data_IF_219119844172
#
_entry.id   IF_219119844172
#
_cell.length_a   1.000
_cell.length_b   1.000
_cell.length_c   1.000
_cell.angle_alpha   90.00
_cell.angle_beta   90.00
_cell.angle_gamma   90.00
#
_symmetry.space_group_name_H-M   'P 1'
#
loop_
_entity.id
_entity.type
_entity.pdbx_description
1 polymer ?
#
# COMPACT_ATOMS: atom_id res chain seq x y z
N UNK A 1 46.89 -26.87 6.94
CA UNK A 1 45.61 -27.18 6.20
C UNK A 1 44.89 -25.99 6.46
N UNK A 2 44.55 -25.25 5.54
CA UNK A 2 43.51 -23.90 6.03
C UNK A 2 42.49 -24.21 6.50
N UNK A 3 41.87 -23.16 6.91
CA UNK A 3 40.45 -23.14 7.73
C UNK A 3 39.11 -22.81 7.00
N UNK A 4 38.74 -23.99 6.48
CA UNK A 4 37.98 -23.78 5.19
C UNK A 4 37.00 -23.18 6.34
N UNK A 5 36.28 -21.58 5.98
CA UNK A 5 35.31 -21.05 6.04
C UNK A 5 33.80 -21.68 6.91
N UNK A 6 33.65 -21.46 7.96
CA UNK A 6 32.23 -21.63 8.14
C UNK A 6 31.72 -20.31 8.66
N UNK A 7 30.58 -20.07 7.92
CA UNK A 7 28.90 -19.20 8.11
C UNK A 7 28.51 -19.19 6.78
N UNK A 8 26.65 -19.39 6.79
CA UNK A 8 25.64 -19.13 7.93
C UNK A 8 25.00 -19.99 8.47
N UNK A 9 24.41 -19.54 9.49
CA UNK A 9 23.06 -19.72 9.69
C UNK A 9 22.16 -20.88 9.72
N UNK A 10 21.28 -21.28 10.72
CA UNK A 10 20.50 -22.32 11.07
C UNK A 10 20.48 -23.74 10.22
N UNK A 11 20.73 -24.36 11.57
CA UNK A 11 20.71 -26.29 10.79
C UNK A 11 18.98 -26.31 10.40
N UNK A 12 18.15 -26.57 9.76
CA UNK A 12 17.38 -27.17 9.60
C UNK A 12 17.24 -28.66 9.27
N UNK A 13 17.14 -29.56 10.16
CA UNK A 13 16.34 -30.75 9.95
C UNK A 13 15.22 -31.25 9.66
N UNK A 14 14.58 -32.03 8.79
CA UNK A 14 13.05 -32.70 8.65
C UNK A 14 13.76 -33.93 9.07
N UNK A 15 12.36 -34.46 9.47
CA UNK A 15 12.67 -35.41 10.81
C UNK A 15 11.44 -36.62 10.07
N UNK A 16 11.23 -37.47 10.59
CA UNK A 16 10.56 -39.23 10.17
C UNK A 16 9.15 -38.62 10.50
N UNK A 17 8.44 -37.16 10.79
CA UNK A 17 7.00 -37.22 11.38
C UNK A 17 6.73 -37.24 12.80
N UNK A 18 7.12 -37.79 13.52
CA UNK A 18 7.51 -38.20 15.05
C UNK A 18 6.91 -37.10 15.96
N UNK A 19 7.21 -35.75 15.44
CA UNK A 19 7.30 -34.66 16.34
C UNK A 19 8.19 -34.63 17.52
N UNK A 20 9.51 -35.78 17.58
CA UNK A 20 10.87 -35.52 17.85
C UNK A 20 11.82 -35.10 17.47
N UNK A 21 12.89 -34.23 17.41
CA UNK A 21 14.38 -34.21 17.49
C UNK A 21 14.79 -33.90 18.35
N UNK A 22 16.46 -34.76 18.18
CA UNK A 22 17.08 -35.11 18.31
C UNK A 22 18.64 -34.78 18.36
N UNK A 23 19.66 -33.60 18.46
CA UNK A 23 20.65 -33.38 18.14
C UNK A 23 21.55 -33.81 18.64
N UNK A 24 22.69 -34.59 18.02
CA UNK A 24 23.78 -35.37 19.35
C UNK A 24 25.42 -34.94 18.70
N UNK A 25 25.92 -34.75 19.00
CA UNK A 25 27.42 -34.54 18.52
C UNK A 25 27.55 -32.97 18.19
N UNK A 26 27.09 -32.16 18.60
CA UNK A 26 27.04 -30.38 18.13
C UNK A 26 28.62 -30.23 18.91
N UNK A 27 29.27 -29.73 18.09
CA UNK A 27 30.54 -29.30 18.77
C UNK A 27 30.42 -27.94 19.81
N UNK A 28 31.07 -27.71 20.78
CA UNK A 28 30.76 -26.87 21.94
C UNK A 28 31.25 -25.91 21.32
N UNK A 29 32.36 -25.55 20.45
CA UNK A 29 32.47 -24.09 19.73
C UNK A 29 31.62 -23.73 19.19
N UNK A 30 30.24 -24.30 18.70
CA UNK A 30 29.24 -23.45 18.36
C UNK A 30 28.32 -23.43 19.75
N UNK A 31 28.73 -23.04 21.21
CA UNK A 31 27.34 -22.54 22.01
C UNK A 31 27.53 -21.37 21.74
N UNK A 32 26.29 -20.68 21.91
CA UNK A 32 25.80 -19.61 21.86
C UNK A 32 26.40 -19.02 20.76
N UNK A 33 26.47 -20.16 19.55
CA UNK A 33 26.68 -19.74 17.88
C UNK A 33 25.69 -20.47 17.17
N UNK A 34 24.30 -21.35 17.90
CA UNK A 34 23.12 -22.17 17.30
C UNK A 34 22.19 -21.53 17.78
N UNK A 35 21.29 -21.55 17.16
CA UNK A 35 19.43 -21.59 17.06
C UNK A 35 19.06 -22.71 16.86
N UNK A 36 18.30 -23.67 17.36
CA UNK A 36 17.31 -24.61 17.15
C UNK A 36 16.12 -24.83 16.56
N UNK A 37 15.52 -24.71 15.63
CA UNK A 37 13.54 -24.81 15.36
C UNK A 37 13.87 -26.61 14.67
N UNK A 38 12.41 -26.73 15.51
CA UNK A 38 11.79 -28.32 14.58
C UNK A 38 10.36 -27.88 13.78
N UNK A 39 10.12 -28.45 12.98
CA UNK A 39 9.01 -28.27 11.85
C UNK A 39 8.58 -29.56 11.73
N UNK A 40 7.18 -30.14 11.89
CA UNK A 40 6.62 -31.30 11.40
C UNK A 40 5.19 -31.04 10.83
N UNK A 41 4.77 -31.44 10.04
CA UNK A 41 3.75 -31.64 9.24
C UNK A 41 2.58 -32.33 10.75
N UNK A 42 1.39 -31.70 10.91
CA UNK A 42 0.41 -32.00 12.01
C UNK A 42 1.10 -31.47 13.22
N UNK A 43 2.45 -30.43 13.61
CA UNK A 43 2.74 -30.17 14.78
C UNK A 43 2.84 -28.64 14.54
N UNK A 44 2.52 -28.61 15.79
CA UNK A 44 3.48 -26.80 15.82
C UNK A 44 4.86 -26.90 16.02
N UNK A 45 5.53 -25.78 15.24
CA UNK A 45 6.76 -25.31 15.08
C UNK A 45 7.17 -25.44 16.64
N UNK A 46 8.52 -25.49 17.13
CA UNK A 46 9.11 -25.21 18.31
C UNK A 46 9.50 -23.49 18.35
N UNK A 47 9.54 -23.19 19.47
CA UNK A 47 9.87 -22.02 19.75
C UNK A 47 11.88 -22.26 19.28
N UNK A 48 12.59 -21.22 19.26
CA UNK A 48 13.68 -21.19 18.63
C UNK A 48 14.74 -21.29 19.93
N UNK A 49 15.12 -22.18 20.59
CA UNK A 49 16.09 -22.36 21.35
C UNK A 49 17.85 -22.29 21.23
N UNK A 50 18.26 -22.09 22.15
CA UNK A 50 19.75 -22.43 21.95
C UNK A 50 19.69 -23.46 23.05
N UNK A 51 21.31 -24.29 22.07
CA UNK A 51 20.81 -25.78 22.59
C UNK A 51 21.58 -25.41 24.25
N UNK A 52 20.95 -25.96 25.44
CA UNK A 52 21.35 -25.66 26.78
C UNK A 52 22.84 -26.51 26.77
N UNK A 53 23.34 -25.50 27.86
CA UNK A 53 24.66 -25.72 28.29
C UNK A 53 24.59 -26.76 28.70
N UNK A 54 24.61 -28.17 28.33
CA UNK A 54 24.62 -29.46 28.93
C UNK A 54 26.01 -29.74 29.55
N UNK A 55 25.88 -30.86 30.40
CA UNK A 55 27.12 -31.54 31.39
C UNK A 55 28.02 -31.98 29.95
N UNK A 56 29.33 -31.46 30.78
CA UNK A 56 30.60 -31.83 30.03
C UNK A 56 31.08 -33.26 30.19
N UNK A 57 30.75 -34.24 29.63
CA UNK A 57 31.44 -35.63 29.30
C UNK A 57 31.53 -35.55 28.03
N UNK A 58 32.64 -35.69 27.43
CA UNK A 58 32.93 -35.61 25.76
C UNK A 58 32.92 -34.67 25.20
N UNK A 59 32.67 -33.50 25.73
CA UNK A 59 32.98 -32.53 24.43
C UNK A 59 31.98 -32.04 23.19
N UNK A 60 30.58 -32.76 23.69
CA UNK A 60 29.64 -33.09 22.94
C UNK A 60 28.38 -32.33 23.47
N UNK A 61 27.77 -31.54 22.71
CA UNK A 61 26.60 -30.77 23.45
C UNK A 61 25.23 -31.56 22.73
N UNK A 62 24.05 -31.95 23.63
CA UNK A 62 22.78 -32.61 22.71
C UNK A 62 21.29 -31.75 23.41
N UNK A 63 20.47 -31.49 22.19
CA UNK A 63 19.55 -30.84 22.58
C UNK A 63 17.96 -31.65 22.13
N UNK A 64 17.29 -31.60 22.85
CA UNK A 64 15.72 -32.17 22.37
C UNK A 64 14.74 -31.33 21.91
N UNK A 65 14.45 -31.29 20.76
CA UNK A 65 12.84 -30.47 20.48
C UNK A 65 11.80 -31.63 20.35
N UNK A 66 10.62 -31.23 21.54
CA UNK A 66 9.73 -32.18 21.19
C UNK A 66 8.13 -30.91 20.76
N UNK A 67 7.70 -31.44 19.57
CA UNK A 67 6.70 -30.96 18.71
C UNK A 67 5.04 -31.04 19.76
N UNK A 68 4.99 -30.24 19.90
CA UNK A 68 3.13 -30.38 20.31
C UNK A 68 2.33 -30.62 19.27
N UNK A 69 1.50 -31.87 19.19
CA UNK A 69 0.73 -32.32 17.86
C UNK A 69 -0.41 -31.45 17.89
N UNK A 70 -0.44 -31.11 16.49
CA UNK A 70 -1.68 -29.78 16.33
C UNK A 70 -2.97 -30.74 15.78
N UNK A 71 -4.33 -31.04 16.92
CA UNK A 71 -5.51 -31.64 17.33
C UNK A 71 -5.97 -30.89 15.75
N UNK A 72 -5.92 -31.59 14.97
CA UNK A 72 -6.57 -31.63 13.68
C UNK A 72 -8.40 -32.03 14.29
N UNK A 73 -9.36 -30.47 14.50
CA UNK A 73 -10.43 -31.11 14.72
C UNK A 73 -10.88 -31.21 13.64
N UNK A 74 -11.67 -32.36 13.49
CA UNK A 74 -12.43 -33.01 12.26
C UNK A 74 -13.81 -32.07 12.10
N UNK A 75 -13.59 -31.22 10.87
CA UNK A 75 -14.90 -30.31 10.70
C UNK A 75 -15.89 -30.91 10.46
N UNK A 76 -17.27 -30.40 11.63
CA UNK A 76 -17.98 -30.85 10.69
C UNK A 76 -18.86 -30.70 9.74
N UNK A 77 -19.74 -31.60 8.80
CA UNK A 77 -20.33 -30.97 7.56
C UNK A 77 -21.00 -30.08 7.39
N UNK A 78 -20.60 -28.99 7.58
CA UNK A 78 -21.49 -27.59 7.84
C UNK A 78 -20.45 -26.47 8.08
N UNK A 79 -19.67 -26.76 9.01
CA UNK A 79 -18.52 -25.77 9.43
C UNK A 79 -17.89 -25.00 8.40
N UNK A 80 -17.78 -23.89 7.81
CA UNK A 80 -16.97 -23.02 7.24
C UNK A 80 -15.95 -23.85 7.19
N UNK A 81 -15.23 -24.40 6.61
CA UNK A 81 -13.90 -25.07 6.69
C UNK A 81 -12.81 -24.60 6.64
N UNK A 82 -13.05 -23.62 7.99
CA UNK A 82 -11.38 -22.83 8.03
C UNK A 82 -10.32 -23.69 8.41
N UNK A 83 -9.51 -23.68 6.53
CA UNK A 83 -8.24 -24.34 6.18
C UNK A 83 -7.78 -24.33 6.79
N UNK A 84 -7.37 -25.32 7.86
CA UNK A 84 -5.85 -25.05 9.03
C UNK A 84 -4.46 -24.17 7.83
N UNK A 85 -4.46 -22.81 8.60
CA UNK A 85 -3.13 -22.40 7.98
C UNK A 85 -3.58 -21.49 7.14
N UNK A 86 -4.71 -20.91 6.57
CA UNK A 86 -5.72 -20.15 5.94
C UNK A 86 -6.63 -19.27 7.08
N UNK A 87 -6.32 -17.75 6.78
CA UNK A 87 -7.07 -16.99 7.61
C UNK A 87 -7.60 -15.82 5.59
N UNK A 88 -8.78 -16.13 5.77
CA UNK A 88 -9.02 -14.95 4.34
C UNK A 88 -10.04 -14.32 4.67
N UNK A 89 -9.90 -12.81 4.54
CA UNK A 89 -10.98 -12.11 4.67
C UNK A 89 -11.15 -11.63 3.41
N UNK A 90 -12.67 -12.06 3.15
CA UNK A 90 -13.81 -11.76 2.15
C UNK A 90 -14.62 -10.33 2.90
N UNK A 91 -14.16 -9.04 2.44
CA UNK A 91 -14.92 -7.69 2.85
C UNK A 91 -16.46 -8.07 2.87
N UNK A 92 -17.24 -9.01 2.19
CA UNK A 92 -18.04 -9.53 1.83
C UNK A 92 -19.21 -10.18 2.61
N UNK A 93 -18.61 -10.84 3.95
CA UNK A 93 -19.20 -11.25 5.02
C UNK A 93 -19.03 -10.39 6.10
N UNK A 94 -17.72 -9.26 6.36
CA UNK A 94 -17.73 -8.39 7.28
C UNK A 94 -18.19 -7.09 6.81
N UNK A 95 -18.96 -6.75 5.74
CA UNK A 95 -20.04 -5.85 5.70
C UNK A 95 -21.20 -5.89 6.64
N UNK A 96 -21.53 -7.35 6.89
CA UNK A 96 -22.59 -7.68 7.49
C UNK A 96 -22.07 -7.89 9.32
N UNK A 97 -20.99 -8.45 9.94
CA UNK A 97 -20.45 -8.54 11.18
C UNK A 97 -19.64 -7.69 11.82
N UNK A 98 -19.16 -6.41 10.89
CA UNK A 98 -18.35 -5.51 11.37
C UNK A 98 -17.37 -5.65 12.48
N UNK A 99 -16.74 -6.81 12.65
CA UNK A 99 -15.56 -6.76 13.41
C UNK A 99 -14.23 -5.99 13.08
N UNK A 100 -13.88 -5.21 12.11
CA UNK A 100 -12.90 -4.03 11.89
C UNK A 100 -13.54 -3.04 12.66
N UNK A 101 -12.16 -2.06 13.03
CA UNK A 101 -12.71 -0.91 13.89
C UNK A 101 -12.33 0.29 13.01
N UNK A 102 -12.74 1.13 12.67
CA UNK A 102 -12.47 2.46 12.03
C UNK A 102 -12.26 3.44 13.01
N UNK A 103 -10.97 4.77 13.09
CA UNK A 103 -11.13 5.51 13.39
C UNK A 103 -10.72 6.73 12.62
N UNK A 104 -11.96 7.67 12.75
CA UNK A 104 -11.39 8.28 11.29
C UNK A 104 -11.41 10.41 12.16
N UNK A 105 -10.83 10.70 11.52
CA UNK A 105 -11.14 12.21 12.52
C UNK A 105 -11.94 13.03 11.86
N UNK A 106 -12.48 12.64 10.19
CA UNK A 106 -13.99 13.22 9.62
C UNK A 106 -14.92 12.28 10.46
N UNK A 107 -15.92 13.02 10.07
CA UNK A 107 -17.22 12.20 10.07
C UNK A 107 -17.41 12.09 8.89
N UNK A 108 -16.99 12.17 7.69
CA UNK A 108 -17.48 12.61 6.27
C UNK A 108 -16.90 11.24 5.86
N UNK A 109 -15.14 11.89 5.48
CA UNK A 109 -13.48 11.13 5.19
C UNK A 109 -13.40 9.97 5.74
N UNK A 110 -13.44 8.79 5.73
CA UNK A 110 -12.52 7.63 6.48
C UNK A 110 -12.38 6.69 6.00
N UNK A 111 -12.14 5.78 6.42
CA UNK A 111 -12.35 4.28 6.45
C UNK A 111 -13.80 3.49 6.36
N UNK A 112 -14.01 2.55 5.64
CA UNK A 112 -15.43 2.37 5.27
C UNK A 112 -16.04 1.10 4.79
N UNK A 113 -16.39 0.18 5.14
CA UNK A 113 -16.63 -1.02 3.79
C UNK A 113 -17.91 -0.43 3.07
N UNK A 114 -17.20 -0.73 1.28
CA UNK A 114 -18.05 -0.01 0.35
C UNK A 114 -18.64 -1.18 -0.44
N UNK A 115 -19.90 -1.39 -0.93
CA UNK A 115 -20.32 -2.49 -1.82
C UNK A 115 -20.53 -1.74 -3.49
N UNK A 116 -20.32 -2.23 -4.40
CA UNK A 116 -20.46 -2.30 -5.48
C UNK A 116 -19.57 -0.58 -5.44
N UNK A 117 -18.64 -0.50 -5.61
CA UNK A 117 -17.90 0.75 -5.63
C UNK A 117 -18.49 1.71 -6.17
N UNK A 118 -17.93 1.05 -7.88
CA UNK A 118 -18.09 1.70 -9.13
C UNK A 118 -19.44 2.38 -9.10
N UNK A 119 -20.41 2.40 -7.98
CA UNK A 119 -21.89 3.10 -7.94
C UNK A 119 -21.34 4.38 -7.21
N UNK A 120 -19.81 4.94 -6.93
CA UNK A 120 -19.36 6.03 -5.96
C UNK A 120 -18.90 6.84 -7.43
N UNK A 121 -19.56 7.70 -7.66
CA UNK A 121 -19.13 8.74 -9.14
C UNK A 121 -18.08 9.63 -8.08
N UNK A 122 -16.84 10.65 -9.04
CA UNK A 122 -16.49 11.84 -8.71
C UNK A 122 -17.02 12.35 -8.65
N UNK A 123 -17.68 13.71 -7.86
CA UNK A 123 -17.97 15.19 -7.63
C UNK A 123 -17.61 16.21 -9.68
N UNK A 124 -19.01 16.44 -9.94
CA UNK A 124 -18.81 16.89 -11.01
C UNK A 124 -17.39 18.38 -11.16
N UNK A 125 -17.40 18.86 -9.53
CA UNK A 125 -16.24 20.04 -9.69
C UNK A 125 -15.03 20.17 -9.29
N UNK A 126 -15.06 18.28 -8.56
CA UNK A 126 -13.78 17.74 -8.82
C UNK A 126 -12.91 17.32 -10.13
N UNK A 127 -14.00 16.85 -11.10
CA UNK A 127 -13.89 16.25 -12.21
C UNK A 127 -13.01 17.45 -13.64
N UNK A 128 -13.39 18.48 -12.94
CA UNK A 128 -12.99 19.80 -13.69
C UNK A 128 -11.98 20.30 -12.90
N UNK A 129 -11.26 20.12 -12.23
CA UNK A 129 -10.30 20.40 -11.07
C UNK A 129 -9.12 19.95 -11.30
N UNK A 130 -9.38 18.29 -11.56
CA UNK A 130 -8.13 17.39 -11.57
C UNK A 130 -8.61 16.55 -12.48
N UNK A 131 -7.27 15.88 -12.89
CA UNK A 131 -6.84 14.81 -14.17
C UNK A 131 -7.33 13.42 -13.35
N UNK A 132 -7.88 12.24 -13.96
CA UNK A 132 -8.24 11.36 -13.86
C UNK A 132 -7.75 10.48 -15.40
N UNK A 133 -6.67 9.51 -15.48
CA UNK A 133 -6.23 9.09 -16.71
C UNK A 133 -7.06 8.02 -17.17
N UNK A 134 -7.99 7.56 -16.82
CA UNK A 134 -9.18 6.58 -17.20
C UNK A 134 -10.47 6.79 -17.49
N UNK A 135 -10.89 8.31 -17.96
CA UNK A 135 -11.64 9.52 -18.41
C UNK A 135 -11.93 9.19 -19.37
N UNK A 136 -12.28 8.82 -19.91
CA UNK A 136 -13.11 8.51 -21.87
C UNK A 136 -12.60 9.89 -22.21
N UNK A 137 -11.90 9.84 -23.58
CA UNK A 137 -11.07 10.26 -24.40
C UNK A 137 -12.03 10.55 -25.86
N UNK A 138 -11.83 11.40 -26.22
CA UNK A 138 -12.08 12.07 -27.72
C UNK A 138 -10.69 12.50 -28.95
N UNK A 139 -10.35 11.31 -29.77
CA UNK A 139 -9.28 11.29 -30.33
C UNK A 139 -9.73 12.22 -31.85
N UNK A 140 -8.74 13.34 -31.79
CA UNK A 140 -8.80 14.24 -33.06
C UNK A 140 -7.59 14.58 -33.88
N UNK A 141 -8.10 14.71 -35.17
CA UNK A 141 -6.66 14.53 -35.84
C UNK A 141 -6.08 16.30 -35.80
N UNK A 142 -4.66 16.62 -35.53
CA UNK A 142 -4.05 17.41 -35.35
C UNK A 142 -3.21 18.18 -36.16
N UNK A 143 -2.60 19.31 -36.29
CA UNK A 143 -1.14 19.73 -37.18
C UNK A 143 -0.28 20.59 -36.03
N UNK A 144 0.86 20.21 -36.27
CA UNK A 144 1.54 21.77 -35.73
C UNK A 144 2.00 22.33 -36.90
N UNK A 145 1.90 23.32 -36.26
CA UNK A 145 1.51 24.54 -37.34
C UNK A 145 2.58 25.58 -36.68
N UNK A 146 3.59 25.39 -35.62
CA UNK A 146 4.36 26.12 -35.43
C UNK A 146 5.85 25.64 -34.67
N UNK A 147 7.47 25.31 -35.08
CA UNK A 147 7.90 24.76 -34.16
C UNK A 147 9.10 26.26 -33.68
N UNK A 148 9.32 26.85 -32.43
CA UNK A 148 10.43 27.49 -31.79
C UNK A 148 10.84 27.12 -30.88
N UNK A 149 12.01 26.60 -31.37
CA UNK A 149 13.67 25.98 -30.04
C UNK A 149 12.65 24.45 -30.16
N UNK A 150 12.75 23.83 -28.46
CA UNK A 150 12.39 23.01 -28.33
C UNK A 150 10.70 22.50 -28.19
N UNK A 151 9.99 23.71 -28.37
CA UNK A 151 8.18 23.88 -28.18
C UNK A 151 7.82 23.64 -29.47
N UNK A 152 6.52 22.77 -29.72
CA UNK A 152 5.86 23.51 -30.71
C UNK A 152 4.30 23.85 -30.21
N UNK A 153 3.39 24.74 -31.43
CA UNK A 153 1.88 24.62 -31.34
C UNK A 153 1.31 23.74 -32.30
N UNK A 154 0.38 23.05 -31.84
CA UNK A 154 -0.38 22.03 -32.49
C UNK A 154 -1.74 22.62 -32.42
N UNK A 155 -2.61 22.74 -34.04
CA UNK A 155 -3.76 23.49 -34.25
C UNK A 155 -4.84 22.08 -34.21
N UNK A 156 -5.89 21.72 -33.70
CA UNK A 156 -6.71 20.20 -33.88
C UNK A 156 -8.42 21.52 -34.02
N UNK A 157 -9.33 20.70 -34.07
CA UNK A 157 -10.87 21.19 -33.86
C UNK A 157 -11.60 20.32 -32.90
N UNK A 158 -12.03 20.43 -31.79
CA UNK A 158 -12.36 19.23 -30.75
C UNK A 158 -13.62 19.15 -31.80
N UNK A 159 -14.19 17.68 -31.23
CA UNK A 159 -15.69 17.25 -32.03
C UNK A 159 -17.06 18.62 -31.95
N UNK A 160 -17.50 18.66 -32.44
CA UNK A 160 -18.95 19.64 -32.31
C UNK A 160 -18.15 21.32 -32.35
N UNK A 161 -16.84 21.79 -32.24
CA UNK A 161 -16.55 22.77 -32.14
C UNK A 161 -16.07 23.16 -33.71
N UNK A 162 -16.23 24.77 -34.03
CA UNK A 162 -15.84 25.44 -35.23
C UNK A 162 -14.52 26.11 -35.06
N UNK A 163 -14.43 26.54 -34.31
CA UNK A 163 -12.98 27.50 -34.07
C UNK A 163 -11.94 26.45 -33.84
N UNK A 164 -10.26 26.37 -33.88
CA UNK A 164 -9.70 25.61 -33.67
C UNK A 164 -8.93 25.56 -32.11
N UNK A 165 -8.71 24.90 -31.39
CA UNK A 165 -8.14 24.72 -30.66
C UNK A 165 -6.00 24.74 -30.91
N UNK A 166 -5.49 25.16 -29.74
CA UNK A 166 -4.38 24.84 -29.66
C UNK A 166 -3.77 24.17 -28.18
N UNK A 167 -2.59 23.94 -28.53
CA UNK A 167 -2.35 23.66 -27.32
C UNK A 167 -0.29 23.51 -27.60
N UNK A 168 0.49 23.55 -26.56
CA UNK A 168 1.70 23.89 -27.29
C UNK A 168 2.36 22.00 -26.41
N UNK A 169 3.09 21.93 -27.00
CA UNK A 169 4.03 20.83 -26.40
C UNK A 169 6.14 20.84 -26.85
N UNK A 170 6.50 20.04 -25.91
CA UNK A 170 7.58 19.90 -25.62
C UNK A 170 8.32 19.05 -27.21
N UNK A 171 9.07 19.40 -27.78
CA UNK A 171 9.98 18.53 -28.71
C UNK A 171 11.53 17.78 -28.48
N UNK A 172 11.56 16.71 -28.37
CA UNK A 172 12.55 16.05 -27.62
C UNK A 172 13.64 15.72 -29.21
N UNK A 173 15.29 15.64 -29.22
CA UNK A 173 15.83 14.90 -29.97
C UNK A 173 16.42 13.79 -29.27
N UNK A 174 15.84 12.51 -29.48
CA UNK A 174 16.16 11.66 -29.16
C UNK A 174 17.57 10.83 -29.41
N UNK A 175 17.53 10.60 -30.78
CA UNK A 175 18.48 10.04 -31.66
C UNK A 175 20.28 10.91 -31.69
N UNK A 176 19.75 12.38 -31.43
CA UNK A 176 20.78 13.48 -31.49
C UNK A 176 21.55 13.53 -32.70
N UNK A 177 21.25 13.85 -33.49
CA UNK A 177 20.82 14.36 -34.83
C UNK A 177 20.76 16.00 -34.64
N UNK A 178 20.38 16.34 -34.30
CA UNK A 178 19.45 18.18 -34.27
C UNK A 178 18.86 18.09 -34.82
N UNK A 179 17.65 16.87 -35.17
CA UNK A 179 16.38 17.15 -35.28
C UNK A 179 15.85 16.64 -34.43
N UNK A 180 14.56 17.04 -34.62
CA UNK A 180 13.11 16.75 -32.90
C UNK A 180 12.35 15.18 -33.72
N UNK A 181 12.20 14.45 -33.39
CA UNK A 181 11.78 12.84 -33.68
C UNK A 181 10.76 12.47 -32.81
N UNK A 182 10.67 13.50 -31.22
CA UNK A 182 9.33 13.04 -30.50
C UNK A 182 8.76 14.21 -29.73
N UNK A 183 7.68 14.02 -29.21
CA UNK A 183 6.85 15.00 -28.44
C UNK A 183 6.72 14.71 -27.36
N UNK A 184 6.74 15.41 -26.26
CA UNK A 184 6.46 15.16 -25.22
C UNK A 184 5.19 16.69 -24.29
N UNK A 185 3.73 15.75 -23.91
CA UNK A 185 3.12 16.93 -23.35
C UNK A 185 3.43 17.95 -22.31
N UNK A 186 2.49 18.52 -22.12
CA UNK A 186 3.13 19.79 -21.51
C UNK A 186 1.92 19.95 -20.19
N UNK A 187 2.19 19.41 -19.08
CA UNK A 187 1.92 19.51 -17.93
C UNK A 187 2.20 20.67 -17.08
N UNK A 188 2.45 21.76 -17.13
CA UNK A 188 2.63 23.02 -16.77
C UNK A 188 1.20 23.75 -15.98
N UNK A 189 0.36 23.08 -16.54
CA UNK A 189 -1.06 24.12 -16.45
C UNK A 189 -2.60 22.79 -16.15
N UNK A 190 -3.62 22.99 -15.83
CA UNK A 190 -4.44 22.14 -16.13
C UNK A 190 -4.91 21.96 -17.11
N UNK A 191 -5.12 23.00 -17.98
CA UNK A 191 -5.68 23.57 -19.01
C UNK A 191 -4.84 22.97 -19.96
N UNK A 192 -3.61 22.48 -20.13
CA UNK A 192 -2.27 22.25 -20.66
C UNK A 192 -2.43 20.62 -21.00
N UNK A 193 -2.56 20.28 -19.72
CA UNK A 193 -2.59 18.75 -19.33
C UNK A 193 -3.47 17.74 -19.50
N UNK A 194 -4.82 18.39 -19.80
CA UNK A 194 -5.76 18.10 -20.72
C UNK A 194 -5.68 17.23 -22.00
N UNK A 195 -4.49 17.50 -22.52
CA UNK A 195 -4.18 16.79 -23.93
C UNK A 195 -3.30 16.37 -24.16
N UNK A 196 -3.14 14.82 -24.63
CA UNK A 196 -2.17 14.05 -24.95
C UNK A 196 -1.88 14.09 -26.26
N UNK A 197 -0.85 14.82 -27.00
CA UNK A 197 -0.40 14.61 -28.35
C UNK A 197 0.86 13.37 -28.68
N UNK A 198 0.33 12.84 -29.93
CA UNK A 198 1.29 11.79 -29.95
C UNK A 198 1.44 12.04 -32.04
N UNK A 199 2.18 11.21 -32.78
CA UNK A 199 2.63 11.12 -33.87
C UNK A 199 1.22 9.96 -35.02
N UNK A 200 0.73 10.56 -35.38
CA UNK A 200 0.03 9.55 -36.11
C UNK A 200 0.46 8.72 -36.64
N UNK A 201 1.63 8.55 -37.31
CA UNK A 201 2.49 7.78 -37.95
C UNK A 201 3.94 8.43 -38.03
N UNK A 202 5.05 7.42 -37.57
CA UNK A 202 6.22 7.26 -37.36
C UNK A 202 6.96 8.38 -38.47
N UNK A 203 7.86 9.65 -38.09
CA UNK A 203 8.18 10.48 -38.67
C UNK A 203 10.04 10.46 -38.03
N UNK A 204 10.96 10.60 -39.32
CA UNK A 204 12.05 11.11 -38.72
C UNK A 204 12.75 12.13 -37.92
N UNK A 205 11.87 13.24 -38.61
CA UNK A 205 11.96 14.28 -38.68
C UNK A 205 10.56 15.10 -38.25
N UNK A 206 10.09 16.27 -37.18
CA UNK A 206 9.29 16.23 -36.83
C UNK A 206 9.19 18.23 -37.75
N UNK A 207 8.12 18.25 -38.47
CA UNK A 207 8.01 19.50 -39.11
C UNK A 207 7.38 20.39 -38.73
N UNK A 208 6.63 21.70 -39.24
CA UNK A 208 5.37 22.02 -39.30
C UNK A 208 4.47 21.67 -40.64
N UNK A 209 3.63 21.26 -40.40
CA UNK A 209 2.22 20.45 -41.01
C UNK A 209 2.76 19.38 -40.67
N UNK A 210 3.32 18.57 -40.09
CA UNK A 210 3.25 17.37 -39.30
C UNK A 210 1.68 16.68 -38.94
N UNK A 211 1.16 16.18 -38.65
CA UNK A 211 -0.06 15.33 -38.76
C UNK A 211 0.47 14.46 -37.46
N UNK A 212 -0.38 14.78 -36.42
CA UNK A 212 -0.90 14.19 -35.15
C UNK A 212 -1.92 14.10 -34.38
N UNK A 213 -1.72 13.03 -33.14
CA UNK A 213 -3.38 12.81 -32.56
C UNK A 213 -3.18 13.57 -31.32
N UNK A 214 -4.64 14.02 -31.32
CA UNK A 214 -4.35 15.25 -30.17
C UNK A 214 -5.83 13.87 -29.26
N UNK A 215 -5.72 13.65 -28.65
CA UNK A 215 -6.54 13.00 -27.03
C UNK A 215 -7.12 14.15 -25.87
N UNK A 216 -8.10 13.97 -25.62
CA UNK A 216 -8.32 15.29 -24.50
C UNK A 216 -9.65 14.33 -24.31
N UNK A 217 -9.92 14.97 -22.25
CA UNK A 217 -11.26 14.09 -22.33
C UNK A 217 -12.64 14.70 -22.82
N UNK A 218 -13.27 13.72 -22.97
CA UNK A 218 -14.73 13.63 -23.61
C UNK A 218 -15.72 14.47 -22.26
N UNK A 219 -15.70 15.98 -22.69
CA UNK A 219 -16.75 16.34 -22.07
C UNK A 219 -18.13 16.79 -21.63
N UNK A 220 -18.81 15.59 -22.02
CA UNK A 220 -19.51 14.53 -22.07
C UNK A 220 -19.73 13.51 -21.05
N UNK A 221 -18.64 12.92 -21.13
CA UNK A 221 -18.08 11.89 -19.89
C UNK A 221 -18.11 12.92 -18.42
N UNK A 222 -18.84 12.24 -17.65
CA UNK A 222 -19.27 12.66 -16.15
C UNK A 222 -19.15 11.48 -15.23
N UNK A 223 -18.84 10.19 -15.74
CA UNK A 223 -19.27 9.15 -15.15
C UNK A 223 -17.89 8.78 -14.42
N UNK A 224 -16.66 9.02 -13.92
CA UNK A 224 -15.73 8.82 -13.42
C UNK A 224 -15.91 8.31 -11.87
N UNK A 225 -15.78 7.16 -11.77
CA UNK A 225 -16.51 6.17 -10.20
C UNK A 225 -14.91 5.70 -10.24
N UNK A 226 -15.10 5.05 -8.38
CA UNK A 226 -14.12 3.89 -8.41
C UNK A 226 -14.16 2.73 -8.97
N UNK A 227 -12.64 1.92 -8.82
CA UNK A 227 -12.59 1.22 -9.33
C UNK A 227 -13.65 -0.16 -8.91
N UNK A 228 -14.30 -0.78 -9.54
CA UNK A 228 -15.09 -2.30 -9.28
C UNK A 228 -13.89 -3.17 -8.37
N UNK A 229 -14.77 -3.29 -7.36
CA UNK A 229 -14.49 -4.71 -6.60
C UNK A 229 -13.22 -5.48 -7.45
N UNK A 230 -11.94 -5.72 -6.74
CA UNK A 230 -11.30 -7.20 -7.45
C UNK A 230 -11.79 -7.99 -7.14
N UNK A 231 -12.27 -8.81 -6.22
CA UNK A 231 -12.87 -9.98 -5.85
C UNK A 231 -14.40 -9.57 -5.28
N UNK A 232 -15.73 -9.97 -5.89
CA UNK A 232 -16.93 -9.91 -5.53
C UNK A 232 -17.40 -8.67 -5.43
N UNK A 233 -18.50 -8.00 -5.07
CA UNK A 233 -18.89 -6.63 -4.95
C UNK A 233 -18.23 -5.47 -3.68
N UNK A 234 -17.72 -5.74 -3.16
CA UNK A 234 -17.31 -5.57 -1.64
C UNK A 234 -15.77 -4.96 -1.44
N UNK A 235 -15.33 -3.78 -0.85
CA UNK A 235 -13.94 -3.43 -0.88
C UNK A 235 -13.97 -2.32 0.64
N UNK A 236 -12.61 -2.80 1.01
CA UNK A 236 -12.64 -1.57 2.25
C UNK A 236 -11.93 -0.30 1.75
N UNK A 237 -12.30 0.85 2.07
CA UNK A 237 -12.12 2.19 1.45
C UNK A 237 -11.90 3.10 2.07
N UNK A 238 -11.10 3.81 1.97
CA UNK A 238 -10.61 5.58 2.47
C UNK A 238 -11.27 6.64 1.45
N UNK A 239 -12.01 7.35 1.92
CA UNK A 239 -12.40 8.39 1.03
C UNK A 239 -13.74 8.68 2.01
N UNK A 240 -14.92 9.68 0.91
CA UNK A 240 -15.86 10.11 0.82
C UNK A 240 -16.98 9.92 -0.26
N UNK A 241 -17.75 9.26 -0.03
CA UNK A 241 -19.02 8.74 -0.90
C UNK A 241 -19.71 9.69 -1.77
N UNK A 242 -19.82 11.20 -0.87
CA UNK A 242 -19.89 11.90 -1.44
C UNK A 242 -19.58 12.77 -2.18
N UNK A 243 -18.49 12.39 -2.58
CA UNK A 243 -17.69 13.27 -3.45
C UNK A 243 -16.61 11.87 -4.27
N UNK A 244 -16.74 11.02 -3.90
CA UNK A 244 -16.06 9.86 -4.33
C UNK A 244 -14.68 10.04 -4.93
N UNK A 245 -14.28 11.07 -3.17
CA UNK A 245 -12.20 11.06 -3.02
C UNK A 245 -12.11 11.36 -1.71
N UNK A 246 -10.97 11.90 -1.02
CA UNK A 246 -10.69 11.96 -0.53
C UNK A 246 -10.88 13.60 0.58
N UNK A 247 -11.41 14.11 -0.32
CA UNK A 247 -12.11 15.42 -0.21
C UNK A 247 -13.76 15.55 0.68
N UNK A 248 -14.13 16.26 1.17
CA UNK A 248 -15.23 16.80 1.93
C UNK A 248 -16.03 17.07 1.12
N UNK A 249 -15.66 18.43 0.25
CA UNK A 249 -16.02 19.27 -1.10
C UNK A 249 -16.31 19.07 -2.25
N UNK A 250 -16.95 19.73 -2.78
CA UNK A 250 -17.02 19.26 -4.72
C UNK A 250 -15.39 20.06 -5.15
N UNK A 251 -14.41 19.78 -4.27
CA UNK A 251 -13.27 20.79 -5.00
C UNK A 251 -11.44 19.77 -4.77
N UNK A 252 -11.17 19.80 -4.93
CA UNK A 252 -9.88 19.44 -4.58
C UNK A 252 -9.40 19.91 -3.68
N UNK A 253 -9.90 20.71 -2.82
CA UNK A 253 -9.54 20.94 -1.12
C UNK A 253 -10.70 20.29 -0.15
N UNK A 254 -10.16 20.09 0.68
CA UNK A 254 -10.94 19.45 2.30
C UNK A 254 -11.25 21.33 2.90
N UNK A 255 -12.29 21.00 3.73
CA UNK A 255 -12.21 22.11 5.12
C UNK A 255 -11.35 21.57 6.31
N UNK A 256 -11.17 20.60 6.25
CA UNK A 256 -9.97 20.41 7.32
C UNK A 256 -9.19 18.88 6.70
N UNK A 257 -7.83 18.70 7.48
CA UNK A 257 -7.39 17.53 7.58
C UNK A 257 -7.84 16.30 7.64
N UNK A 258 -7.68 15.33 7.11
CA UNK A 258 -8.13 14.26 6.68
C UNK A 258 -7.22 13.03 7.28
N UNK A 259 -7.56 12.07 8.37
CA UNK A 259 -6.77 10.78 8.42
C UNK A 259 -7.93 9.68 9.13
N UNK A 260 -7.60 8.69 8.74
CA UNK A 260 -8.17 7.54 9.92
C UNK A 260 -7.09 6.23 9.52
N UNK A 261 -7.77 5.43 10.42
CA UNK A 261 -7.34 4.06 10.80
C UNK A 261 -7.93 3.00 10.60
N UNK A 262 -8.24 1.79 9.92
CA UNK A 262 -8.71 0.85 9.85
C UNK A 262 -8.05 0.16 10.66
N UNK A 263 -8.72 -1.20 11.21
CA UNK A 263 -7.92 -1.59 12.55
C UNK A 263 -8.36 -3.19 12.12
N UNK A 264 -7.90 -4.20 11.95
CA UNK A 264 -8.64 -5.60 11.95
C UNK A 264 -9.01 -5.99 12.89
N UNK A 265 -9.95 -7.50 13.02
CA UNK A 265 -10.30 -8.23 14.13
C UNK A 265 -8.30 -8.91 14.81
N UNK A 266 -8.60 -9.89 15.74
CA UNK A 266 -7.55 -10.56 15.83
C UNK A 266 -7.22 -11.49 15.27
N UNK A 267 -6.11 -11.90 14.94
CA UNK A 267 -5.60 -12.43 13.93
C UNK A 267 -4.64 -13.63 14.71
N UNK A 268 -5.39 -14.88 14.99
CA UNK A 268 -5.16 -15.77 15.71
C UNK A 268 -3.74 -17.05 14.77
N UNK A 269 -2.40 -16.63 14.95
CA UNK A 269 -1.57 -17.52 13.95
C UNK A 269 -0.82 -18.15 15.02
N UNK A 270 -1.40 -18.93 16.34
CA UNK A 270 -1.01 -19.38 17.02
C UNK A 270 -0.54 -21.03 16.28
N UNK A 271 -0.85 -21.26 15.64
CA UNK A 271 -1.04 -22.84 14.42
C UNK A 271 -0.05 -22.71 13.43
N UNK A 272 -0.18 -21.13 13.09
CA UNK A 272 1.07 -21.21 11.62
C UNK A 272 2.60 -21.62 12.21
N UNK A 273 3.28 -21.88 11.51
CA UNK A 273 4.36 -22.51 10.95
C UNK A 273 5.66 -21.01 10.27
N UNK A 274 4.75 -20.38 9.50
CA UNK A 274 5.18 -19.34 8.35
C UNK A 274 4.13 -18.70 8.46
N UNK A 275 4.11 -16.97 8.31
CA UNK A 275 2.99 -15.97 7.47
C UNK A 275 3.16 -15.13 6.84
N UNK A 276 2.22 -15.56 5.52
CA UNK A 276 2.41 -14.29 4.83
C UNK A 276 0.77 -13.68 4.62
N UNK A 277 1.18 -12.47 4.66
CA UNK A 277 0.17 -11.55 4.42
C UNK A 277 0.25 -11.00 2.72
N UNK A 278 -0.63 -11.51 2.21
CA UNK A 278 -1.20 -10.96 1.09
C UNK A 278 -2.79 -10.25 1.22
N UNK A 279 -2.76 -9.12 -0.14
CA UNK A 279 -3.73 -8.57 -0.31
C UNK A 279 -3.88 -7.68 -1.65
N UNK A 280 -5.01 -7.63 -2.31
CA UNK A 280 -5.27 -6.32 -3.44
C UNK A 280 -5.27 -4.88 -3.21
N UNK A 281 -4.78 -4.06 -3.21
CA UNK A 281 -5.02 -2.35 -3.52
C UNK A 281 -4.74 -1.76 -4.79
N UNK A 282 -5.84 -0.87 -4.78
CA UNK A 282 -5.14 0.32 -5.62
C UNK A 282 -5.15 1.67 -5.11
N UNK A 283 -4.62 2.26 -5.31
CA UNK A 283 -4.83 4.29 -4.75
C UNK A 283 -4.41 5.22 -5.46
N UNK A 284 -5.17 6.44 -5.50
CA UNK A 284 -4.86 7.20 -6.17
C UNK A 284 -5.02 8.76 -5.83
N UNK A 285 -3.96 8.93 -5.33
CA UNK A 285 -3.60 10.44 -4.32
C UNK A 285 -2.60 11.55 -5.12
N UNK A 286 -2.56 12.92 -4.52
CA UNK A 286 -2.04 13.77 -5.07
C UNK A 286 -0.48 13.45 -5.21
N UNK A 287 0.12 14.02 -6.36
CA UNK A 287 1.81 13.76 -6.96
C UNK A 287 2.34 14.48 -6.44
N UNK A 288 1.70 16.15 -5.47
CA UNK A 288 3.01 17.02 -4.54
C UNK A 288 3.17 16.42 -3.23
N UNK A 289 4.87 16.23 -3.22
CA UNK A 289 5.11 15.72 -2.18
C UNK A 289 4.52 14.87 -1.34
N UNK A 290 4.96 13.44 -1.84
CA UNK A 290 3.71 12.32 -2.03
C UNK A 290 5.02 11.63 -1.59
N UNK A 291 6.33 11.75 -0.95
CA UNK A 291 6.88 10.92 -0.66
C UNK A 291 6.78 10.62 1.22
N UNK A 292 7.61 9.91 1.53
CA UNK A 292 7.74 9.11 3.02
C UNK A 292 8.01 10.38 3.62
N UNK A 293 7.17 10.07 4.84
CA UNK A 293 6.78 11.56 5.98
C UNK A 293 5.95 13.01 5.58
N UNK A 294 5.52 12.93 4.22
CA UNK A 294 5.38 14.23 3.59
C UNK A 294 3.31 13.86 3.64
N UNK A 295 2.64 14.63 2.79
CA UNK A 295 1.38 14.44 2.46
C UNK A 295 0.37 13.21 2.13
N UNK A 296 -0.50 12.77 2.25
CA UNK A 296 -0.96 11.59 1.53
C UNK A 296 -0.64 9.91 1.65
N UNK A 297 -0.10 10.14 3.09
CA UNK A 297 0.85 8.99 3.72
C UNK A 297 -0.09 7.38 4.12
N UNK A 298 -0.06 6.37 3.12
CA UNK A 298 -0.19 5.19 3.11
C UNK A 298 0.38 4.33 3.94
N UNK A 299 -0.11 3.94 4.94
CA UNK A 299 0.47 2.99 6.36
C UNK A 299 -0.01 1.58 6.46
N UNK A 300 0.91 1.01 6.67
CA UNK A 300 0.52 -0.10 7.41
C UNK A 300 1.01 -1.05 8.53
N UNK A 301 0.39 -0.96 9.42
CA UNK A 301 0.93 -1.56 11.06
C UNK A 301 0.54 -2.84 11.64
N UNK A 302 1.37 -3.58 12.42
CA UNK A 302 0.77 -4.65 13.38
C UNK A 302 1.41 -4.06 14.60
N UNK A 303 0.04 -4.82 15.24
CA UNK A 303 0.46 -5.07 16.58
C UNK A 303 0.25 -6.36 17.21
N UNK A 304 1.05 -6.58 18.30
CA UNK A 304 0.89 -8.14 18.87
C UNK A 304 -0.46 -7.94 19.98
N UNK A 305 -1.03 -8.68 19.95
CA UNK A 305 -1.92 -8.92 20.94
C UNK A 305 -2.28 -10.11 22.15
N UNK A 306 -1.00 -10.89 22.49
CA UNK A 306 -1.30 -12.51 22.78
C UNK A 306 -2.20 -12.34 23.97
N UNK A 307 -2.92 -13.20 24.63
CA UNK A 307 -3.46 -13.15 25.56
C UNK A 307 -2.74 -12.75 27.11
N UNK A 308 -1.51 -12.84 27.77
CA UNK A 308 -0.92 -12.38 28.48
C UNK A 308 -1.72 -11.69 29.27
N UNK A 309 -1.78 -11.33 30.30
CA UNK A 309 -2.58 -10.52 31.64
C UNK A 309 -1.53 -9.41 32.11
N UNK A 310 -0.48 -9.22 31.49
CA UNK A 310 0.51 -7.59 31.79
C UNK A 310 0.85 -7.27 30.71
N UNK A 311 0.77 -5.91 30.69
CA UNK A 311 1.81 -4.94 29.30
C UNK A 311 3.17 -5.40 29.82
N UNK A 312 3.40 -6.30 29.04
CA UNK A 312 4.97 -6.72 29.11
C UNK A 312 5.65 -6.71 27.40
N UNK A 313 6.46 -6.23 27.25
CA UNK A 313 7.53 -6.81 26.12
C UNK A 313 7.09 -8.28 25.53
N UNK A 314 7.32 -8.32 24.71
CA UNK A 314 7.31 -9.30 23.46
C UNK A 314 7.95 -9.87 22.90
N UNK A 315 9.16 -10.74 23.18
CA UNK A 315 10.01 -11.21 22.39
C UNK A 315 9.89 -11.63 21.27
N UNK A 316 9.79 -11.19 19.92
CA UNK A 316 9.90 -11.36 18.69
C UNK A 316 10.92 -11.82 17.67
N UNK A 317 11.41 -12.81 17.24
CA UNK A 317 12.26 -13.65 16.50
C UNK A 317 12.69 -13.84 14.94
N UNK A 318 13.10 -12.82 14.11
CA UNK A 318 13.59 -13.19 13.05
C UNK A 318 14.61 -13.70 12.59
N UNK A 319 15.31 -14.79 12.37
CA UNK A 319 16.71 -15.42 12.58
C UNK A 319 17.24 -15.37 13.79
N UNK A 320 18.29 -14.57 13.70
CA UNK A 320 19.54 -14.08 14.48
C UNK A 320 18.81 -12.53 15.63
N UNK A 321 17.76 -11.98 14.83
CA UNK A 321 17.56 -10.82 15.54
C UNK A 321 16.27 -10.68 16.25
N UNK A 322 16.76 -10.13 17.51
CA UNK A 322 15.45 -10.17 18.01
C UNK A 322 14.69 -8.52 18.46
N UNK A 323 13.82 -8.65 18.40
CA UNK A 323 12.66 -7.32 18.29
C UNK A 323 11.83 -7.61 20.06
N UNK A 324 11.24 -6.82 20.22
CA UNK A 324 10.57 -6.59 20.92
C UNK A 324 9.44 -5.60 21.12
N UNK A 325 8.32 -6.03 21.23
CA UNK A 325 7.09 -5.69 21.04
C UNK A 325 5.89 -5.62 22.18
N UNK A 326 6.02 -3.82 22.57
CA UNK A 326 5.10 -3.83 23.54
C UNK A 326 4.09 -3.89 23.12
N UNK A 327 3.02 -5.31 24.05
CA UNK A 327 1.75 -5.67 23.62
C UNK A 327 0.89 -4.43 23.70
N UNK A 328 -0.07 -4.56 22.06
CA UNK A 328 -0.81 -3.75 21.56
C UNK A 328 -0.64 -2.80 21.36
N UNK A 329 0.75 -2.37 21.15
CA UNK A 329 1.71 -1.24 20.39
C UNK A 329 1.35 -1.51 18.77
N UNK A 330 1.23 -0.74 17.81
CA UNK A 330 1.46 -0.70 16.67
C UNK A 330 2.69 -0.35 16.28
N UNK A 331 3.33 -1.17 15.65
CA UNK A 331 4.72 -0.61 14.67
C UNK A 331 4.59 -0.74 12.88
N UNK A 332 5.25 0.00 12.32
CA UNK A 332 4.66 0.02 11.09
C UNK A 332 5.67 -1.37 10.26
N UNK A 333 4.84 -1.70 9.72
CA UNK A 333 5.49 -2.73 8.94
C UNK A 333 5.89 -2.39 7.12
N UNK A 334 4.66 -1.20 6.49
CA UNK A 334 5.33 -1.06 5.37
C UNK A 334 4.76 0.94 4.68
N UNK A 335 4.90 1.08 4.10
CA UNK A 335 4.72 2.48 3.41
C UNK A 335 4.06 2.14 1.60
N UNK A 336 3.06 2.45 1.32
CA UNK A 336 3.00 2.89 -0.15
C UNK A 336 3.48 3.93 -0.93
N UNK A 337 3.65 4.75 -0.20
CA UNK A 337 4.43 5.95 -0.80
C UNK A 337 5.86 5.47 -1.17
N UNK A 338 6.20 6.56 -2.20
CA UNK A 338 7.57 6.75 -2.81
C UNK A 338 8.89 6.65 -1.88
N UNK A 339 9.93 6.27 -1.50
CA UNK A 339 10.63 6.92 -0.72
C UNK A 339 11.11 8.05 -0.76
N UNK A 340 11.12 8.23 -2.28
CA UNK A 340 11.87 9.83 -2.87
C UNK A 340 10.83 10.20 -3.53
N UNK A 341 10.48 11.78 -4.13
CA UNK A 341 9.48 12.17 -4.95
C UNK A 341 9.80 11.78 -6.25
N UNK A 342 8.80 10.86 -6.90
CA UNK A 342 8.93 10.91 -8.61
C UNK A 342 8.93 11.75 -9.06
N UNK A 343 10.07 11.79 -10.12
CA UNK A 343 10.78 12.64 -10.75
C UNK A 343 9.78 13.47 -11.62
N UNK A 344 9.66 14.68 -11.85
CA UNK A 344 9.20 16.00 -13.08
C UNK A 344 7.47 15.86 -12.95
N UNK A 345 6.84 15.44 -12.13
CA UNK A 345 5.37 15.85 -12.01
C UNK A 345 4.98 16.03 -10.46
N UNK A 346 4.73 17.50 -10.17
CA UNK A 346 4.84 18.14 -8.45
C UNK A 346 3.48 18.90 -9.29
N UNK A 347 2.20 18.59 -9.34
CA UNK A 347 0.92 19.16 -10.01
C UNK A 347 0.23 18.46 -8.74
N UNK A 348 -0.65 20.19 -8.45
CA UNK A 348 -2.05 19.67 -8.12
C UNK A 348 -3.04 18.94 -8.63
N UNK A 349 -3.23 18.75 -9.58
CA UNK A 349 -4.33 17.97 -10.92
C UNK A 349 -3.47 16.76 -11.17
N UNK A 350 -2.35 16.14 -11.01
CA UNK A 350 -1.97 14.86 -11.60
C UNK A 350 -1.81 13.93 -10.41
N UNK A 351 -2.57 12.74 -10.60
CA UNK A 351 -2.32 11.72 -9.57
C UNK A 351 -0.99 11.45 -9.48
N UNK A 352 -0.81 10.36 -7.89
CA UNK A 352 -0.13 9.34 -7.81
C UNK A 352 -1.02 8.28 -7.11
N UNK A 353 -0.76 7.19 -8.42
CA UNK A 353 -1.66 5.83 -8.83
C UNK A 353 -0.73 5.21 -8.33
N UNK A 354 -1.52 3.98 -8.18
CA UNK A 354 -1.22 2.03 -8.08
C UNK A 354 -0.53 2.09 -9.23
N UNK A 355 -1.00 2.89 -10.16
CA UNK A 355 -0.34 2.53 -11.83
C UNK A 355 0.83 3.31 -12.48
N UNK A 356 1.21 4.47 -11.04
CA UNK A 356 2.32 5.01 -11.24
C UNK A 356 1.74 6.33 -11.36
N UNK A 357 2.97 7.98 -11.75
CA UNK A 357 2.67 9.12 -11.85
C UNK A 357 1.49 9.48 -13.11
N UNK A 358 0.42 10.31 -13.00
CA UNK A 358 -0.36 10.21 -14.23
C UNK A 358 -0.96 9.06 -14.96
N UNK A 359 -1.30 7.78 -14.00
CA UNK A 359 -1.49 6.55 -13.99
C UNK A 359 -2.33 6.12 -13.94
N UNK A 360 -3.35 5.60 -14.74
CA UNK A 360 -4.25 4.73 -14.21
C UNK A 360 -4.46 4.26 -13.22
N UNK A 361 -5.14 3.91 -11.65
CA UNK A 361 -5.29 2.91 -10.86
C UNK A 361 -5.14 1.70 -11.21
N UNK A 362 -4.76 0.50 -10.53
CA UNK A 362 -4.73 -0.61 -11.32
C UNK A 362 -4.69 -1.17 -9.93
N UNK A 363 -5.47 -2.83 -9.74
CA UNK A 363 -5.68 -3.43 -8.37
C UNK A 363 -3.78 -3.92 -8.47
N UNK A 364 -3.12 -3.95 -7.75
CA UNK A 364 -1.89 -4.21 -7.57
C UNK A 364 -1.42 -5.10 -6.02
N UNK A 365 -0.90 -6.35 -6.34
CA UNK A 365 -1.20 -7.42 -5.03
C UNK A 365 -0.11 -6.77 -4.40
N UNK A 366 -0.18 -6.79 -3.20
CA UNK A 366 1.00 -6.28 -1.99
C UNK A 366 0.67 -7.85 -0.94
N UNK A 367 2.04 -8.25 -0.61
CA UNK A 367 2.81 -9.38 0.07
C UNK A 367 3.49 -8.85 1.11
N UNK A 368 3.12 -9.11 2.41
CA UNK A 368 4.04 -8.78 3.66
C UNK A 368 4.58 -10.03 4.06
N UNK A 369 6.06 -9.72 4.35
CA UNK A 369 6.05 -11.39 5.38
C UNK A 369 5.92 -10.86 6.82
N UNK A 370 5.57 -11.48 7.25
CA UNK A 370 4.79 -11.88 8.74
C UNK A 370 5.37 -12.86 9.29
N UNK A 371 6.21 -13.91 9.08
CA UNK A 371 7.00 -14.97 9.32
C UNK A 371 7.27 -14.47 10.23
N UNK A 372 7.91 -13.80 11.42
CA UNK A 372 8.24 -13.71 12.62
C UNK A 372 6.90 -13.79 13.43
N UNK A 373 5.55 -13.45 13.09
CA UNK A 373 4.36 -13.57 14.28
C UNK A 373 3.74 -14.84 13.89
N UNK A 374 4.55 -15.81 13.57
CA UNK A 374 4.24 -16.91 13.87
C UNK A 374 3.92 -17.42 14.80
N UNK A 375 2.65 -18.40 15.94
CA UNK A 375 2.78 -18.63 17.11
C UNK A 375 2.18 -17.56 18.04
N UNK A 376 1.99 -16.04 17.19
CA UNK A 376 1.11 -15.28 17.93
C UNK A 376 -0.15 -14.67 17.56
N UNK A 377 -0.80 -13.70 18.27
CA UNK A 377 -1.95 -13.44 17.86
C UNK A 377 -1.52 -11.67 17.36
N UNK A 378 -2.33 -11.15 16.36
CA UNK A 378 -1.81 -9.98 16.00
C UNK A 378 -3.45 -9.10 15.81
N UNK A 379 -3.20 -7.74 15.36
CA UNK A 379 -3.55 -7.22 14.77
C UNK A 379 -3.41 -6.36 13.84
N UNK A 380 -4.01 -6.05 12.01
CA UNK A 380 -3.44 -5.34 11.33
C UNK A 380 -4.13 -4.01 11.15
N UNK A 381 -3.56 -2.73 10.98
CA UNK A 381 -4.42 -1.28 11.28
C UNK A 381 -3.54 -0.84 9.51
N UNK A 382 -4.32 -0.26 9.00
CA UNK A 382 -4.44 0.59 7.29
C UNK A 382 -4.41 1.64 8.31
N UNK A 383 -3.76 2.88 7.77
CA UNK A 383 -3.85 4.19 8.17
C UNK A 383 -3.60 4.83 6.59
N UNK A 384 -4.70 6.18 6.79
CA UNK A 384 -4.45 6.82 5.94
C UNK A 384 -4.24 8.10 6.45
N UNK A 385 -3.09 9.24 5.88
CA UNK A 385 -3.33 10.92 6.61
C UNK A 385 -3.13 11.67 5.21
N UNK A 386 -3.66 12.58 5.01
CA UNK A 386 -3.63 13.58 4.17
C UNK A 386 -2.51 14.81 4.52
N UNK A 387 -3.02 15.04 6.11
CA UNK A 387 -2.03 15.95 6.45
C UNK A 387 -1.97 17.50 6.28
N UNK A 388 -2.71 17.70 5.18
CA UNK A 388 -3.29 19.21 5.17
C UNK A 388 -4.79 19.37 4.36
N UNK A 389 -5.40 20.53 4.05
CA UNK A 389 -6.59 20.52 3.44
C UNK A 389 -6.71 20.44 1.90
N UNK A 390 -5.22 20.39 1.37
CA UNK A 390 -4.94 20.69 0.12
C UNK A 390 -5.04 19.27 -0.93
N UNK A 391 -4.89 19.55 -1.56
CA UNK A 391 -5.28 18.36 -3.16
C UNK A 391 -5.85 17.13 -3.11
N UNK A 392 -6.95 17.31 -2.21
CA UNK A 392 -7.65 15.96 -1.75
C UNK A 392 -8.84 15.51 -2.93
N UNK A 393 -8.71 15.96 -4.05
CA UNK A 393 -9.58 15.73 -5.00
C UNK A 393 -9.39 14.20 -5.79
N UNK A 394 -9.08 12.99 -5.28
CA UNK A 394 -8.22 11.81 -5.65
C UNK A 394 -9.10 10.74 -4.86
N UNK A 395 -9.30 9.94 -5.83
CA UNK A 395 -10.14 8.93 -5.27
C UNK A 395 -9.73 7.88 -4.21
N UNK A 396 -8.97 7.93 -3.17
CA UNK A 396 -8.13 7.34 -2.41
C UNK A 396 -7.59 6.19 -2.04
N UNK A 397 -7.94 5.45 -1.31
CA UNK A 397 -7.15 4.12 -0.74
C UNK A 397 -7.91 2.88 -0.58
N UNK A 398 -7.79 1.69 -1.63
CA UNK A 398 -8.65 0.90 -1.27
C UNK A 398 -8.35 -0.56 -1.32
N UNK A 399 -8.30 -1.35 -0.28
CA UNK A 399 -8.12 -2.76 0.06
C UNK A 399 -8.82 -3.91 -0.50
N UNK A 400 -9.00 -4.74 -0.68
CA UNK A 400 -9.75 -5.90 -1.00
C UNK A 400 -8.82 -7.85 -0.95
N UNK A 401 -9.78 -8.90 -0.78
CA UNK A 401 -9.21 -9.70 -1.04
C UNK A 401 -7.62 -10.03 -0.01
N UNK A 402 -7.96 -9.60 1.28
CA UNK A 402 -7.09 -9.78 2.24
C UNK A 402 -6.66 -11.07 3.10
N UNK A 403 -5.44 -11.20 2.81
CA UNK A 403 -5.35 -13.18 3.09
C UNK A 403 -4.02 -13.35 4.23
N UNK A 404 -4.23 -14.20 5.02
CA UNK A 404 -2.69 -14.76 5.63
C UNK A 404 -2.94 -15.98 5.31
N UNK A 405 -1.57 -16.40 5.04
CA UNK A 405 -1.09 -17.85 4.36
C UNK A 405 -0.35 -18.32 5.42
N UNK A 406 -0.35 -19.87 5.82
CA UNK A 406 0.73 -20.36 6.30
C UNK A 406 1.78 -20.55 5.09
N UNK A 407 2.48 -20.24 4.77
CA UNK A 407 3.08 -20.19 3.77
C UNK A 407 4.34 -19.17 4.40
N UNK A 408 5.67 -19.72 3.68
CA UNK A 408 7.05 -18.61 3.86
C UNK A 408 6.90 -17.60 2.54
N UNK A 409 6.73 -16.40 3.79
CA UNK A 409 7.14 -15.51 2.42
C UNK A 409 8.79 -15.17 2.07
N UNK A 410 9.16 -15.02 0.69
CA UNK A 410 10.07 -14.96 0.45
C UNK A 410 10.89 -13.86 0.45
N UNK A 411 10.15 -12.78 0.75
CA UNK A 411 10.85 -11.15 1.13
C UNK A 411 11.85 -11.54 2.59
N UNK A 412 12.41 -9.96 2.51
CA UNK A 412 12.44 -9.58 4.04
C UNK A 412 11.91 -9.00 5.00
N UNK A 413 11.83 -9.60 6.23
CA UNK A 413 10.96 -8.88 7.30
C UNK A 413 11.43 -7.30 7.29
N UNK A 414 10.68 -6.56 7.59
CA UNK A 414 11.16 -5.52 7.63
C UNK A 414 9.74 -4.62 8.47
N UNK A 415 10.76 -3.89 9.76
CA UNK A 415 9.35 -3.59 10.71
C UNK A 415 10.18 -2.55 11.73
N UNK A 416 9.35 -0.62 11.48
CA UNK A 416 10.08 -0.27 12.28
C UNK A 416 10.03 0.36 13.28
N UNK A 417 10.98 -0.19 14.49
CA UNK A 417 10.37 -0.60 15.85
C UNK A 417 10.52 0.80 16.44
N UNK A 418 11.31 2.24 15.47
CA UNK A 418 11.00 3.90 16.06
C UNK A 418 9.80 4.30 15.65
N UNK A 419 9.07 3.68 14.77
CA UNK A 419 7.72 3.92 14.69
C UNK A 419 6.75 3.84 15.42
N UNK A 420 6.17 4.58 16.25
CA UNK A 420 4.74 4.55 16.88
C UNK A 420 3.39 5.28 15.58
N UNK A 421 2.39 4.69 15.80
CA UNK A 421 1.22 5.14 14.71
C UNK A 421 0.85 6.84 15.41
N UNK A 422 1.13 7.93 14.34
CA UNK A 422 0.73 9.21 14.80
C UNK A 422 0.29 9.60 15.93
N UNK A 423 -0.40 8.64 16.68
CA UNK A 423 -1.37 9.25 17.83
C UNK A 423 -0.90 10.50 18.77
N UNK A 424 0.17 11.23 18.79
CA UNK A 424 0.74 12.26 19.06
C UNK A 424 0.21 13.78 17.97
N UNK A 425 -0.14 13.17 16.98
CA UNK A 425 -0.34 14.00 15.35
C UNK A 425 -2.13 14.28 15.58
N UNK A 426 -2.76 13.27 15.95
CA UNK A 426 -4.19 12.75 16.29
C UNK A 426 -4.62 13.60 17.34
N UNK A 427 -3.89 13.71 18.38
CA UNK A 427 -4.27 14.38 19.82
C UNK A 427 -3.84 15.97 19.12
N UNK A 428 -2.66 16.34 18.09
CA UNK A 428 -2.26 17.48 18.30
C UNK A 428 -3.55 18.10 17.30
N UNK A 429 -4.40 17.23 16.31
CA UNK A 429 -5.28 17.59 15.40
C UNK A 429 -6.78 18.05 16.73
N UNK A 430 -7.01 16.95 17.14
CA UNK A 430 -7.95 17.09 17.86
C UNK A 430 -7.93 18.12 18.90
N UNK A 431 -6.80 18.90 19.12
CA UNK A 431 -6.89 19.80 20.07
C UNK A 431 -6.85 21.40 19.54
N UNK A 432 -6.59 21.15 18.29
CA UNK A 432 -6.27 22.21 17.15
C UNK A 432 -8.20 22.64 16.51
N UNK A 433 -9.07 21.84 16.73
CA UNK A 433 -10.15 21.71 16.33
C UNK A 433 -11.03 22.91 17.73
N UNK A 434 -10.32 23.11 18.74
CA UNK A 434 -10.83 24.01 19.41
C UNK A 434 -10.40 24.41 19.68
N UNK A 435 -10.60 25.94 18.97
CA UNK A 435 -10.15 27.19 19.35
C UNK A 435 -10.99 28.02 18.82
N UNK A 436 -11.31 29.31 19.74
CA UNK A 436 -12.69 30.28 20.31
C UNK A 436 -11.99 31.27 19.05
N UNK A 437 -12.98 31.91 18.43
CA UNK A 437 -13.11 32.77 17.09
C UNK A 437 -12.95 34.23 17.75
N UNK A 438 -11.26 34.35 17.91
CA UNK A 438 -10.93 35.31 18.46
C UNK A 438 -11.23 36.58 17.17
N UNK A 439 -12.05 37.66 17.33
CA UNK A 439 -12.23 38.55 16.16
C UNK A 439 -11.04 39.25 15.96
N UNK A 440 -10.95 39.46 14.69
CA UNK A 440 -10.08 40.88 14.09
C UNK A 440 -10.52 41.76 14.19
N UNK A 441 -10.21 42.75 15.51
CA UNK A 441 -10.50 44.15 15.13
C UNK A 441 -9.79 44.33 13.92
N UNK A 442 -10.46 45.53 12.95
CA UNK A 442 -9.31 46.25 12.36
C UNK A 442 -9.05 47.54 12.76
N UNK A 443 -8.10 47.56 12.87
CA UNK A 443 -7.50 49.17 13.08
C UNK A 443 -7.20 50.29 11.80
N UNK A 444 -7.44 51.50 11.77
CA UNK A 444 -7.47 52.26 10.76
C UNK A 444 -5.75 52.61 10.54
#
# INVERSE_FOLDING_TARGET
MDPTSLYPSELTIKADGSGYYLFENLDQNMDGLLSLKGEATGYQPSAMISPPAGDISENQLSADIILESQVIVDAQPGDETAVPGLYSEGFETEAIDQNWTFENTSNLVGWQVLSNPETVLVSEGIADEVLFPDRKTVDVAGTITSITDSTAEVSFTKDGETEPTTVSVTLKDTNGDQSFDSITNNYSTYDMAQYDVWLQSYAEELLVDSQVMVSYPDPFDKEISLLPAFGGDTILWYGYTGTGTTSDEDSNTSTVTNSGEATSPVIDLTNFSYVTGNFKTWYEVECVDISSGQFDQMRIFVAVVDDQTEDVDIPIYDGNTLYQFTKGTYYELAKLNPLTEPPGMQQAFLNFSSGGVNGVPIWVNRELNLNPFAGHKIRIKFSFATKDTAYNGFRGWAIDDAAITNEKSDLDFIVDMSSQPEEQFLESIKLRGVMPEESFEQEE
#
